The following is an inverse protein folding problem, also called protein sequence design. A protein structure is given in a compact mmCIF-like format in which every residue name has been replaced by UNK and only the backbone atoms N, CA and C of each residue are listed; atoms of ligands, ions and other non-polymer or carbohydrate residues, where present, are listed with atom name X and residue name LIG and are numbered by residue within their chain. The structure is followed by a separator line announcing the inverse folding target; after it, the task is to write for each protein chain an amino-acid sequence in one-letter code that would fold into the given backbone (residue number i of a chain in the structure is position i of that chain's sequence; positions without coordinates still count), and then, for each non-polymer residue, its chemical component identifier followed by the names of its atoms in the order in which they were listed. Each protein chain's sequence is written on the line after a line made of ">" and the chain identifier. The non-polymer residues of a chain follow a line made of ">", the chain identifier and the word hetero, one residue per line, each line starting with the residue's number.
data_IF_560627994806
#
_entry.id   IF_560627994806
#
_cell.length_a   1.000
_cell.length_b   1.000
_cell.length_c   1.000
_cell.angle_alpha   90.00
_cell.angle_beta   90.00
_cell.angle_gamma   90.00
#
_symmetry.space_group_name_H-M   'P 1'
#
loop_
_entity.id
_entity.type
_entity.pdbx_description
1 polymer ?
#
# COMPACT_ATOMS: atom_id res chain seq x y z
N UNK A 1 24.10 30.44 0.94
CA UNK A 1 23.01 30.44 0.17
C UNK A 1 22.46 28.91 -0.29
N UNK A 2 22.84 27.91 0.35
CA UNK A 2 22.57 26.27 -0.14
C UNK A 2 21.79 25.90 0.73
N UNK A 3 22.02 26.32 2.31
CA UNK A 3 20.95 25.62 3.20
C UNK A 3 19.98 25.81 3.38
N UNK A 4 19.12 27.13 3.13
CA UNK A 4 17.92 27.50 2.98
C UNK A 4 17.14 27.12 2.44
N UNK A 5 17.61 26.73 1.02
CA UNK A 5 16.38 25.59 0.23
C UNK A 5 16.71 24.00 0.72
N UNK A 6 17.42 23.77 1.09
CA UNK A 6 17.55 22.27 1.85
C UNK A 6 16.41 22.01 2.87
N UNK A 7 16.37 23.20 4.03
CA UNK A 7 15.29 23.32 5.07
C UNK A 7 14.04 23.32 4.35
N UNK A 8 13.74 24.01 3.29
CA UNK A 8 12.05 23.90 2.94
C UNK A 8 12.15 22.73 2.07
N UNK A 9 12.73 22.52 1.39
CA UNK A 9 12.54 21.11 0.73
C UNK A 9 12.47 19.94 1.89
N UNK A 10 12.98 19.61 2.76
CA UNK A 10 13.22 18.64 4.08
C UNK A 10 11.51 19.19 4.66
N UNK A 11 11.21 20.13 5.06
CA UNK A 11 9.91 20.66 5.40
C UNK A 11 8.91 20.02 4.30
N UNK A 12 9.13 20.09 3.15
CA UNK A 12 7.83 20.54 2.33
C UNK A 12 7.80 18.40 2.52
N UNK A 13 8.55 17.92 2.18
CA UNK A 13 8.64 16.18 2.11
C UNK A 13 7.90 15.72 3.65
N UNK A 14 8.62 16.50 4.70
CA UNK A 14 8.40 15.84 5.93
C UNK A 14 6.62 16.31 5.59
N UNK A 15 6.29 16.83 5.38
CA UNK A 15 4.56 17.19 5.36
C UNK A 15 3.76 16.34 4.58
N UNK A 16 4.43 16.06 3.50
CA UNK A 16 3.58 15.25 2.41
C UNK A 16 3.57 14.19 3.15
N UNK A 17 4.59 13.64 3.56
CA UNK A 17 4.98 12.22 4.55
C UNK A 17 3.86 12.32 5.61
N UNK A 18 4.01 13.24 6.08
CA UNK A 18 2.64 13.01 7.56
C UNK A 18 1.11 13.22 6.80
N UNK A 19 1.33 13.35 5.85
CA UNK A 19 -0.35 13.65 5.10
C UNK A 19 -0.47 11.98 5.26
N UNK A 20 -0.05 11.60 3.68
CA UNK A 20 0.29 10.44 3.60
C UNK A 20 0.38 9.27 4.43
N UNK A 21 1.01 9.43 5.20
CA UNK A 21 1.45 7.89 6.37
C UNK A 21 0.27 8.61 7.71
N UNK A 22 -0.52 9.81 7.93
CA UNK A 22 -1.05 10.36 8.99
C UNK A 22 -1.76 9.75 9.40
N UNK A 23 -2.82 9.35 8.11
CA UNK A 23 -4.04 8.71 7.98
C UNK A 23 -4.22 7.17 8.80
N UNK A 24 -3.12 6.47 7.67
CA UNK A 24 -2.75 5.15 8.35
C UNK A 24 -2.40 4.99 9.28
N UNK A 25 -1.53 5.65 9.76
CA UNK A 25 -1.01 5.57 11.88
C UNK A 25 -2.24 5.71 12.49
N UNK A 26 -3.25 6.51 12.19
CA UNK A 26 -4.56 6.38 12.68
C UNK A 26 -5.51 5.76 12.94
N UNK A 27 -5.66 4.92 11.55
CA UNK A 27 -6.03 3.71 11.30
C UNK A 27 -5.46 2.63 12.11
N UNK A 28 -4.16 3.06 11.96
CA UNK A 28 -3.48 1.77 12.88
C UNK A 28 -3.79 1.94 14.31
N UNK A 29 -3.75 2.99 14.94
CA UNK A 29 -4.03 3.38 16.45
C UNK A 29 -5.77 3.10 16.69
N UNK A 30 -6.78 3.15 15.87
CA UNK A 30 -7.95 2.58 16.15
C UNK A 30 -8.15 1.16 15.92
N UNK A 31 -7.32 0.72 15.22
CA UNK A 31 -7.41 -0.71 14.43
C UNK A 31 -7.32 -1.66 16.16
N UNK A 32 -7.06 -1.14 16.97
CA UNK A 32 -6.60 -2.57 18.61
C UNK A 32 -7.48 -1.25 19.18
N UNK A 33 -8.69 -0.90 19.42
CA UNK A 33 -9.51 0.13 19.87
C UNK A 33 -10.54 -1.42 20.06
N UNK A 34 -10.63 -1.94 21.27
CA UNK A 34 -12.11 -2.83 21.58
C UNK A 34 -13.45 -3.09 21.54
N UNK A 35 -13.71 -1.35 20.83
CA UNK A 35 -15.16 -1.40 20.91
C UNK A 35 -15.35 -1.35 19.22
N UNK A 36 -16.39 -1.91 18.86
CA UNK A 36 -17.50 -1.87 17.86
C UNK A 36 -17.27 -0.09 17.80
N UNK A 37 -17.44 0.58 18.58
CA UNK A 37 -18.40 1.99 18.44
C UNK A 37 -16.96 2.86 18.26
N UNK A 38 -17.19 3.79 17.56
CA UNK A 38 -15.87 5.00 17.68
C UNK A 38 -16.11 5.79 18.72
N UNK A 39 -16.97 5.72 19.54
CA UNK A 39 -17.45 6.67 20.96
C UNK A 39 -17.22 6.05 22.66
N UNK A 40 -16.49 4.72 22.36
CA UNK A 40 -16.27 4.10 23.55
C UNK A 40 -15.03 3.82 23.87
N UNK A 41 -14.04 4.20 24.03
CA UNK A 41 -12.05 4.01 24.24
C UNK A 41 -12.62 2.48 25.68
N UNK A 42 -12.66 1.10 25.17
CA UNK A 42 -12.85 0.32 26.03
C UNK A 42 -11.36 -0.06 26.49
N UNK A 43 -10.57 -0.17 25.41
CA UNK A 43 -9.07 -0.79 25.82
C UNK A 43 -7.67 -0.96 24.61
N UNK A 44 -7.12 -1.64 24.68
CA UNK A 44 -6.52 -2.32 23.75
C UNK A 44 -6.90 -3.87 23.35
N UNK A 45 -7.34 -4.06 22.28
CA UNK A 45 -7.72 -5.56 21.75
C UNK A 45 -7.32 -5.65 20.43
N UNK A 46 -6.96 -7.12 20.25
CA UNK A 46 -6.65 -7.45 19.04
C UNK A 46 -7.45 -8.93 18.44
N UNK A 47 -8.78 -8.64 18.97
CA UNK A 47 -9.56 -9.43 18.70
C UNK A 47 -10.40 -10.00 17.41
N UNK A 48 -10.69 -8.43 16.89
CA UNK A 48 -10.97 -8.29 15.36
C UNK A 48 -9.98 -8.79 14.67
N UNK A 49 -8.14 -9.06 14.73
CA UNK A 49 -7.58 -9.64 14.00
C UNK A 49 -7.94 -11.27 14.18
N UNK A 50 -8.05 -11.67 14.99
CA UNK A 50 -8.10 -12.95 15.16
C UNK A 50 -9.81 -13.39 15.04
N UNK A 51 -10.67 -12.69 14.90
CA UNK A 51 -12.27 -12.65 13.76
C UNK A 51 -11.88 -12.90 12.32
N UNK A 52 -10.44 -11.98 11.92
CA UNK A 52 -10.59 -11.93 10.79
C UNK A 52 -9.93 -13.36 10.14
N UNK A 53 -9.38 -13.91 10.97
CA UNK A 53 -8.53 -15.42 10.81
C UNK A 53 -9.72 -16.40 10.96
N UNK A 54 -10.18 -16.39 11.92
CA UNK A 54 -11.33 -17.09 11.97
C UNK A 54 -12.87 -17.06 10.99
N UNK A 55 -12.99 -15.84 10.32
CA UNK A 55 -13.92 -16.00 9.46
C UNK A 55 -13.64 -16.59 7.88
N UNK A 56 -14.39 -17.65 7.69
CA UNK A 56 -13.80 -18.34 6.01
C UNK A 56 -14.17 -17.32 5.08
N UNK A 57 -15.35 -16.35 5.17
CA UNK A 57 -15.51 -15.93 4.26
C UNK A 57 -14.57 -14.66 3.32
N UNK A 58 -13.96 -14.08 4.87
CA UNK A 58 -12.71 -13.21 4.43
C UNK A 58 -11.44 -13.78 4.03
N UNK A 59 -11.38 -14.85 4.52
CA UNK A 59 -9.81 -15.62 4.38
C UNK A 59 -9.75 -15.92 3.04
N UNK A 60 -11.27 -16.42 2.42
CA UNK A 60 -11.26 -16.90 0.94
C UNK A 60 -11.41 -16.03 0.15
N UNK A 61 -11.54 -14.73 -0.07
CA UNK A 61 -11.64 -13.13 -0.29
C UNK A 61 -10.08 -12.60 -0.07
N UNK A 62 -9.45 -13.14 0.74
CA UNK A 62 -8.22 -12.56 0.82
C UNK A 62 -7.23 -13.45 -0.18
N UNK A 63 -7.30 -14.85 0.01
CA UNK A 63 -6.71 -16.07 -1.33
C UNK A 63 -7.03 -15.83 -2.21
N UNK A 64 -8.31 -15.51 -3.02
CA UNK A 64 -8.61 -15.23 -4.13
C UNK A 64 -7.73 -13.87 -4.35
N UNK A 65 -7.87 -12.92 -3.57
CA UNK A 65 -7.05 -11.39 -4.21
C UNK A 65 -5.85 -11.09 -4.15
N UNK A 66 -5.06 -12.19 -3.69
CA UNK A 66 -3.85 -12.71 -3.87
C UNK A 66 -3.45 -12.96 -4.68
N UNK A 67 -4.38 -14.70 -5.04
CA UNK A 67 -4.19 -14.87 -6.26
C UNK A 67 -4.09 -14.11 -7.67
N UNK A 68 -5.20 -13.50 -7.80
CA UNK A 68 -5.54 -12.96 -9.16
C UNK A 68 -4.61 -11.84 -8.80
N UNK A 69 -3.54 -11.02 -7.82
CA UNK A 69 -2.41 -10.49 -8.13
C UNK A 69 -1.52 -10.96 -8.19
N UNK A 70 -1.16 -12.13 -7.79
CA UNK A 70 0.29 -13.19 -8.50
C UNK A 70 -0.15 -13.34 -10.19
N UNK A 71 -1.32 -13.70 -10.59
CA UNK A 71 -1.45 -13.70 -11.74
C UNK A 71 -1.15 -12.39 -12.74
N UNK A 72 -1.69 -11.65 -12.54
CA UNK A 72 -1.98 -10.13 -13.07
C UNK A 72 -0.26 -9.38 -12.61
N UNK A 73 0.48 -10.00 -11.38
CA UNK A 73 1.65 -9.55 -11.42
C UNK A 73 2.53 -10.07 -12.36
N UNK A 74 2.43 -11.98 -12.80
CA UNK A 74 3.61 -12.00 -13.59
C UNK A 74 3.07 -12.05 -15.14
N UNK A 75 1.52 -11.84 -15.64
CA UNK A 75 1.56 -11.44 -17.13
C UNK A 75 1.86 -10.04 -17.20
N UNK A 76 1.72 -8.90 -16.33
CA UNK A 76 2.35 -7.62 -16.36
C UNK A 76 3.65 -7.80 -16.82
N UNK A 77 4.42 -8.31 -15.96
CA UNK A 77 5.91 -8.33 -15.77
C UNK A 77 6.66 -9.01 -17.41
N UNK A 78 5.58 -10.10 -17.87
CA UNK A 78 5.98 -10.43 -19.02
C UNK A 78 5.82 -9.72 -20.34
N UNK A 79 4.65 -9.62 -20.38
CA UNK A 79 4.01 -8.26 -21.36
C UNK A 79 5.15 -7.07 -21.48
N UNK A 80 4.92 -6.77 -20.35
CA UNK A 80 5.98 -5.14 -20.22
C UNK A 80 7.40 -5.44 -20.48
N UNK A 81 8.09 -6.72 -20.82
CA UNK A 81 9.48 -7.15 -20.99
C UNK A 81 9.06 -7.42 -22.40
N UNK A 82 8.44 -8.11 -23.05
CA UNK A 82 8.05 -8.08 -24.30
C UNK A 82 8.11 -6.64 -25.26
N UNK A 83 7.21 -5.93 -24.51
CA UNK A 83 7.00 -4.49 -25.10
C UNK A 83 8.28 -4.10 -24.91
N UNK A 84 9.47 -4.11 -23.86
CA UNK A 84 10.21 -2.95 -24.02
C UNK A 84 10.98 -3.58 -25.17
N UNK A 85 11.49 -4.85 -24.84
CA UNK A 85 12.45 -5.33 -26.25
C UNK A 85 11.97 -4.78 -27.69
N UNK A 86 10.37 -4.94 -27.67
CA UNK A 86 10.00 -5.16 -29.17
C UNK A 86 10.48 -3.22 -29.19
N UNK A 87 10.09 -2.70 -28.33
CA UNK A 87 10.21 -1.18 -28.72
C UNK A 87 11.71 -0.70 -28.85
N UNK A 88 12.65 -1.57 -28.07
CA UNK A 88 14.13 -1.12 -28.54
C UNK A 88 14.32 -1.65 -29.94
N UNK A 89 13.81 -2.77 -29.96
CA UNK A 89 14.15 -3.52 -31.82
C UNK A 89 13.76 -2.59 -33.22
N UNK A 90 12.24 -2.03 -32.60
CA UNK A 90 11.72 -1.28 -33.44
C UNK A 90 12.37 0.28 -33.80
N UNK A 91 13.31 0.50 -32.71
CA UNK A 91 14.20 1.60 -32.96
C UNK A 91 15.67 1.50 -33.62
N UNK A 92 16.21 0.80 -33.14
CA UNK A 92 17.42 0.26 -33.75
C UNK A 92 17.13 -0.14 -35.11
N UNK A 93 16.38 -0.67 -35.70
CA UNK A 93 16.11 -0.68 -37.08
C UNK A 93 15.58 0.34 -38.32
N UNK A 94 15.32 1.69 -37.19
CA UNK A 94 14.73 3.12 -37.73
C UNK A 94 16.33 4.07 -38.29
N UNK A 95 17.27 3.82 -37.25
CA UNK A 95 18.61 4.46 -37.80
C UNK A 95 19.75 3.80 -38.53
#
# INVERSE_FOLDING_TARGET
>A
MKKERKFGSVLTLAAMLIFFYGPIIVMIIFSFNSSKSLTSWTGFSTDWYSKLFESRDIMDAVSNSVSIAIIATIISTIVGTLTKNWYFTTQTTRS
#
